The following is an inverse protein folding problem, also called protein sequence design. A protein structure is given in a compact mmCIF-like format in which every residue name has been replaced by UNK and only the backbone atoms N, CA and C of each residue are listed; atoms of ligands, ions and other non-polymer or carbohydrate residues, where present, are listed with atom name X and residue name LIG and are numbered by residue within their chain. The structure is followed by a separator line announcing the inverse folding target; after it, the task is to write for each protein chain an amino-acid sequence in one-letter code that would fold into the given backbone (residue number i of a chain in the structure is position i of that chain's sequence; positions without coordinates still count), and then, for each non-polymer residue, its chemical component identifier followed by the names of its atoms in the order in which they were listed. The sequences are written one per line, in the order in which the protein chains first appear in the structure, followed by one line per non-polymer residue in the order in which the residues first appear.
data_IF_267062077287
#
_entry.id   IF_267062077287
#
_cell.length_a   1.000
_cell.length_b   1.000
_cell.length_c   1.000
_cell.angle_alpha   90.00
_cell.angle_beta   90.00
_cell.angle_gamma   90.00
#
_symmetry.space_group_name_H-M   'P 1'
#
loop_
_entity.id
_entity.type
_entity.pdbx_description
1 polymer ?
#
# COMPACT_ATOMS: atom_id res chain seq x y z
N UNK A 1 -9.25 0.18 -1.69
CA UNK A 1 -7.78 0.16 -1.82
C UNK A 1 -7.20 -0.38 -0.96
N UNK A 2 -6.81 -2.11 -1.04
CA UNK A 2 -5.59 -2.47 -0.57
C UNK A 2 -4.40 -1.95 -0.48
N UNK A 3 -3.37 -2.40 0.22
CA UNK A 3 -1.78 -1.73 0.14
C UNK A 3 -1.22 -3.18 -0.87
N UNK A 4 -0.70 -2.11 -1.75
CA UNK A 4 0.29 -2.93 -3.16
C UNK A 4 0.73 -3.90 -2.94
N UNK A 5 1.62 -4.20 -1.70
CA UNK A 5 2.49 -4.87 -0.90
C UNK A 5 2.05 -6.37 -0.75
N UNK A 6 0.58 -6.24 -0.38
CA UNK A 6 -0.07 -7.50 0.47
C UNK A 6 -0.99 -8.13 -0.92
N UNK A 7 -0.29 -9.08 -0.45
CA UNK A 7 -1.50 -10.45 -1.40
C UNK A 7 -2.79 -10.59 -1.41
N UNK A 8 -4.05 -10.68 -1.81
CA UNK A 8 -5.15 -11.62 -1.39
C UNK A 8 -5.46 -9.99 -0.13
N UNK A 9 -5.31 -8.60 -0.36
CA UNK A 9 -6.03 -7.31 0.37
C UNK A 9 -5.61 -8.34 1.78
N UNK A 10 -4.12 -8.36 2.40
CA UNK A 10 -4.08 -8.82 3.71
C UNK A 10 -4.12 -8.41 4.70
N UNK A 11 -4.57 -8.87 5.70
CA UNK A 11 -5.13 -8.43 6.86
C UNK A 11 -6.90 -7.87 6.76
N UNK A 12 -7.46 -7.89 5.34
CA UNK A 12 -8.58 -6.80 5.34
C UNK A 12 -9.39 -7.73 5.12
N UNK A 13 -9.68 -8.92 5.86
CA UNK A 13 -10.79 -10.01 5.24
C UNK A 13 -11.81 -9.55 6.41
N UNK A 14 -11.35 -9.12 7.83
CA UNK A 14 -12.71 -9.07 8.32
C UNK A 14 -13.05 -7.70 8.20
N UNK A 15 -12.73 -6.56 8.02
CA UNK A 15 -12.65 -5.53 7.31
C UNK A 15 -13.85 -5.40 6.21
N UNK A 16 -13.79 -6.56 5.67
CA UNK A 16 -14.52 -6.59 4.11
C UNK A 16 -15.76 -7.63 4.42
N UNK A 17 -15.72 -8.26 5.11
CA UNK A 17 -16.88 -9.26 5.88
C UNK A 17 -17.88 -8.29 7.08
N UNK A 18 -17.25 -7.26 7.14
CA UNK A 18 -18.13 -5.96 8.00
C UNK A 18 -18.76 -5.33 7.11
N UNK A 19 -18.14 -5.03 5.79
CA UNK A 19 -18.97 -4.18 4.77
C UNK A 19 -19.69 -5.48 4.08
N UNK A 20 -19.96 -5.84 3.74
CA UNK A 20 -20.83 -6.68 2.97
C UNK A 20 -21.93 -6.54 3.10
N UNK A 21 -22.76 -7.04 3.87
CA UNK A 21 -23.85 -6.94 4.24
C UNK A 21 -24.92 -5.66 3.95
N UNK A 22 -24.12 -4.32 3.63
CA UNK A 22 -24.68 -3.14 4.25
C UNK A 22 -24.20 -2.48 2.55
N UNK A 23 -23.05 -3.09 1.90
CA UNK A 23 -22.85 -2.36 0.97
C UNK A 23 -21.82 -3.28 -0.38
N UNK A 24 -22.29 -2.85 -1.61
CA UNK A 24 -21.18 -3.48 -2.67
C UNK A 24 -19.84 -3.06 -2.68
N UNK A 25 -19.39 -4.10 -2.17
CA UNK A 25 -18.00 -4.18 -1.77
C UNK A 25 -16.79 -4.45 -2.64
N UNK A 26 -15.92 -3.12 -3.22
CA UNK A 26 -14.94 -3.78 -4.50
C UNK A 26 -13.69 -3.28 -4.10
N UNK A 27 -12.74 -4.54 -4.25
CA UNK A 27 -11.30 -4.48 -3.46
C UNK A 27 -10.24 -5.03 -4.99
N UNK A 28 -9.27 -4.16 -4.44
CA UNK A 28 -8.22 -3.79 -5.71
C UNK A 28 -7.16 -5.23 -5.53
N UNK A 29 -7.34 -6.37 -6.15
CA UNK A 29 -6.38 -7.13 -6.43
C UNK A 29 -4.74 -7.00 -7.24
N UNK A 30 -4.07 -6.56 -6.73
CA UNK A 30 -2.65 -5.93 -7.15
C UNK A 30 -1.61 -7.35 -7.56
N UNK A 31 -1.09 -7.43 -8.48
CA UNK A 31 -0.26 -8.39 -9.44
C UNK A 31 1.23 -8.17 -8.56
N UNK A 32 2.17 -9.15 -8.57
CA UNK A 32 3.05 -8.84 -7.53
C UNK A 32 3.55 -8.75 -9.18
N UNK A 33 4.86 -7.53 -9.05
CA UNK A 33 5.61 -7.23 -9.44
C UNK A 33 6.68 -7.97 -10.22
N UNK A 34 6.94 -9.21 -10.10
CA UNK A 34 7.94 -9.92 -10.38
C UNK A 34 6.75 -10.88 -11.60
N UNK A 35 5.69 -10.67 -11.57
CA UNK A 35 4.74 -11.69 -12.29
C UNK A 35 4.63 -11.21 -13.50
N UNK A 36 4.70 -9.43 -13.83
CA UNK A 36 4.72 -8.87 -14.49
C UNK A 36 5.29 -8.47 -15.62
N UNK A 37 5.36 -8.96 -17.02
CA UNK A 37 6.25 -8.88 -17.95
C UNK A 37 6.77 -7.58 -17.78
N UNK A 38 8.24 -7.30 -18.31
CA UNK A 38 8.82 -5.41 -18.47
C UNK A 38 8.26 -4.49 -19.48
N UNK A 39 7.64 -5.53 -20.85
CA UNK A 39 6.74 -5.04 -22.11
C UNK A 39 5.41 -4.10 -21.74
N UNK A 40 5.27 -4.77 -20.27
CA UNK A 40 3.80 -4.10 -19.89
C UNK A 40 3.86 -2.46 -19.57
N UNK A 41 5.43 -2.37 -19.43
CA UNK A 41 5.72 -0.43 -19.20
C UNK A 41 5.90 -0.90 -17.43
N UNK A 42 5.96 0.74 -16.73
CA UNK A 42 6.94 0.77 -15.90
C UNK A 42 5.25 0.89 -14.75
N UNK A 43 5.32 0.83 -13.54
CA UNK A 43 4.37 1.35 -12.27
C UNK A 43 5.06 2.01 -11.52
N UNK A 44 5.22 3.58 -11.01
CA UNK A 44 5.11 4.25 -10.08
C UNK A 44 4.42 5.01 -9.15
N UNK A 45 4.43 6.10 -8.89
CA UNK A 45 3.20 6.65 -7.78
C UNK A 45 2.30 7.08 -8.74
N UNK A 46 2.75 8.27 -9.80
CA UNK A 46 1.76 8.89 -10.85
C UNK A 46 0.86 7.24 -11.39
N UNK A 47 1.46 5.97 -11.99
CA UNK A 47 0.66 5.52 -12.73
C UNK A 47 -0.49 4.82 -11.57
N UNK A 48 -0.30 4.79 -10.37
CA UNK A 48 -0.96 4.49 -9.25
C UNK A 48 -2.28 5.15 -9.04
N UNK A 49 -2.31 6.78 -9.22
CA UNK A 49 -2.67 8.00 -9.61
C UNK A 49 -3.78 7.63 -10.22
N UNK A 50 -3.18 6.90 -11.49
CA UNK A 50 -3.80 6.48 -12.70
C UNK A 50 -4.99 5.55 -12.46
N UNK A 51 -4.35 4.45 -11.88
CA UNK A 51 -5.19 3.69 -11.50
C UNK A 51 -6.73 3.59 -11.05
N UNK A 52 -6.19 4.09 -9.77
CA UNK A 52 -7.29 4.71 -8.77
C UNK A 52 -8.34 5.48 -9.53
N UNK A 53 -7.88 6.46 -10.11
CA UNK A 53 -8.88 7.35 -10.75
C UNK A 53 -10.03 6.69 -12.03
N UNK A 54 -9.19 5.66 -12.24
CA UNK A 54 -9.95 4.76 -13.64
C UNK A 54 -11.15 3.88 -12.63
N UNK A 55 -10.39 3.54 -11.54
CA UNK A 55 -11.67 2.49 -10.73
C UNK A 55 -12.70 3.25 -10.27
N UNK A 56 -12.66 4.71 -9.97
CA UNK A 56 -13.57 5.65 -9.11
C UNK A 56 -14.20 5.68 -10.41
N UNK A 57 -14.20 5.96 -11.77
CA UNK A 57 -14.34 6.23 -12.66
C UNK A 57 -15.50 4.85 -13.41
N UNK A 58 -15.05 4.13 -13.20
CA UNK A 58 -15.54 2.91 -13.47
C UNK A 58 -16.63 2.57 -12.46
N UNK A 59 -16.75 3.00 -11.05
CA UNK A 59 -17.70 2.74 -10.29
C UNK A 59 -19.15 4.04 -10.15
N UNK A 60 -18.57 4.97 -11.14
CA UNK A 60 -19.39 6.25 -11.19
C UNK A 60 -19.19 6.48 -9.89
N UNK A 61 -20.32 7.66 -10.22
CA UNK A 61 -20.86 9.16 -9.53
C UNK A 61 -21.59 8.12 -7.79
N UNK A 62 -21.40 8.35 -6.37
CA UNK A 62 -21.84 8.01 -5.27
C UNK A 62 -20.58 6.87 -4.96
N UNK A 63 -19.75 6.32 -5.40
CA UNK A 63 -18.85 6.20 -4.75
C UNK A 63 -18.39 6.50 -4.01
N UNK A 64 -18.19 5.40 -2.53
CA UNK A 64 -17.03 5.70 -1.05
C UNK A 64 -15.35 4.99 -1.76
N UNK A 65 -14.41 5.49 -1.11
CA UNK A 65 -13.24 4.85 -1.09
C UNK A 65 -12.62 5.02 0.05
N UNK A 66 -11.82 3.75 0.25
CA UNK A 66 -11.09 3.16 1.61
C UNK A 66 -9.51 2.93 1.52
N UNK A 67 -8.92 3.60 1.55
CA UNK A 67 -7.32 3.69 1.59
C UNK A 67 -6.58 3.00 2.92
N UNK A 68 -6.19 1.33 2.95
CA UNK A 68 -5.35 1.40 4.26
C UNK A 68 -3.91 1.23 4.26
N UNK A 69 -3.74 1.96 4.46
CA UNK A 69 -1.97 2.15 5.07
C UNK A 69 -1.15 2.99 3.49
N UNK A 70 -0.37 2.12 2.54
CA UNK A 70 0.46 2.79 1.43
C UNK A 70 -0.90 3.18 0.12
N UNK A 71 -2.31 3.38 -0.07
CA UNK A 71 -2.46 3.61 -1.14
C UNK A 71 -2.85 4.84 -0.44
N UNK A 72 -2.69 5.25 0.48
CA UNK A 72 -3.80 7.00 1.18
C UNK A 72 -3.02 8.23 0.49
N UNK A 73 -1.64 8.13 0.32
CA UNK A 73 -1.27 9.14 -0.83
C UNK A 73 -1.83 9.24 -2.28
N UNK A 74 -1.44 7.91 -3.02
CA UNK A 74 -2.09 7.92 -4.37
C UNK A 74 -3.82 8.70 -4.29
N UNK A 75 -4.52 8.16 -3.39
CA UNK A 75 -6.05 7.85 -3.26
C UNK A 75 -5.96 9.66 -3.15
N UNK A 76 -5.38 10.24 -2.12
CA UNK A 76 -5.21 11.81 -1.99
C UNK A 76 -5.07 12.48 -2.87
N UNK A 77 -4.07 12.18 -3.88
CA UNK A 77 -3.41 12.68 -5.05
C UNK A 77 -5.03 12.45 -5.84
N UNK A 78 -5.45 11.25 -6.41
CA UNK A 78 -6.40 11.32 -7.09
C UNK A 78 -7.65 12.00 -7.17
N UNK A 79 -8.35 11.77 -5.94
CA UNK A 79 -9.46 12.23 -5.14
C UNK A 79 -9.19 14.30 -5.45
N UNK A 80 -7.54 14.43 -5.24
CA UNK A 80 -7.68 16.19 -5.23
C UNK A 80 -7.78 16.89 -6.51
N UNK A 81 -7.58 15.90 -7.56
CA UNK A 81 -7.47 15.77 -9.30
C UNK A 81 -8.65 15.78 -9.67
N UNK A 82 -9.65 14.92 -9.22
CA UNK A 82 -10.67 14.70 -9.90
C UNK A 82 -11.81 15.67 -9.39
N UNK A 83 -11.36 16.04 -8.09
CA UNK A 83 -11.96 17.17 -7.43
C UNK A 83 -12.08 18.30 -8.57
N UNK A 84 -10.79 18.93 -8.42
CA UNK A 84 -10.45 20.16 -9.15
C UNK A 84 -11.05 19.87 -10.22
N UNK A 85 -11.24 18.94 -11.15
CA UNK A 85 -11.37 18.65 -12.42
C UNK A 85 -13.03 18.70 -12.41
N UNK A 86 -13.58 18.63 -11.19
CA UNK A 86 -15.14 18.30 -11.02
C UNK A 86 -15.41 17.17 -11.71
N UNK A 87 -14.96 16.38 -12.17
CA UNK A 87 -15.00 15.54 -12.82
C UNK A 87 -16.27 14.21 -11.19
N UNK A 88 -17.34 14.21 -12.61
CA UNK A 88 -18.60 13.12 -11.63
C UNK A 88 -18.55 11.91 -10.87
N UNK A 89 -17.48 11.61 -11.34
CA UNK A 89 -17.09 10.14 -10.39
C UNK A 89 -16.19 10.43 -9.40
N UNK A 90 -16.02 11.62 -8.56
CA UNK A 90 -15.40 12.18 -7.47
C UNK A 90 -15.87 11.63 -6.30
N UNK A 91 -15.50 10.18 -5.67
CA UNK A 91 -15.85 9.63 -4.61
C UNK A 91 -16.81 10.94 -3.34
N UNK A 92 -17.70 10.07 -2.95
CA UNK A 92 -18.48 11.04 -2.10
C UNK A 92 -17.90 11.18 -0.55
N UNK A 93 -17.17 10.15 -0.33
CA UNK A 93 -16.36 10.18 1.01
C UNK A 93 -15.15 9.34 0.32
N UNK A 94 -14.15 9.69 1.53
CA UNK A 94 -12.74 9.40 1.55
C UNK A 94 -12.44 8.67 2.74
N UNK A 95 -12.25 7.55 3.14
CA UNK A 95 -11.93 7.07 4.58
C UNK A 95 -10.01 6.65 4.34
N UNK A 96 -8.96 7.37 5.12
CA UNK A 96 -7.62 6.86 5.10
C UNK A 96 -7.38 6.35 6.44
N UNK A 97 -6.86 4.67 6.43
CA UNK A 97 -6.47 3.98 7.68
C UNK A 97 -5.10 3.84 7.86
N UNK A 98 -4.44 4.60 8.80
CA UNK A 98 -3.36 4.17 8.85
C UNK A 98 -2.44 4.86 7.79
N UNK A 99 -2.97 6.05 6.81
CA UNK A 99 -1.89 6.23 5.69
C UNK A 99 -0.92 6.79 6.46
N UNK A 100 0.51 7.09 5.46
CA UNK A 100 1.71 8.48 5.41
C UNK A 100 1.31 9.57 5.17
N UNK A 101 -0.05 10.25 5.12
CA UNK A 101 0.09 11.60 4.71
C UNK A 101 0.75 12.33 5.43
N UNK A 102 1.63 12.83 6.53
CA UNK A 102 2.56 13.92 7.19
C UNK A 102 3.00 12.47 7.72
N UNK A 103 4.41 12.03 7.44
CA UNK A 103 5.16 11.14 8.23
C UNK A 103 5.87 12.21 8.62
N UNK A 104 5.97 13.02 9.02
CA UNK A 104 6.40 13.67 10.62
C UNK A 104 5.96 14.03 11.59
N UNK A 105 4.55 13.79 11.45
CA UNK A 105 3.76 13.74 12.45
C UNK A 105 3.51 11.90 13.37
N UNK A 106 4.04 11.68 14.27
CA UNK A 106 4.32 10.87 15.09
C UNK A 106 5.08 9.36 14.30
N UNK A 107 6.14 10.02 13.86
CA UNK A 107 7.27 9.32 13.03
C UNK A 107 7.73 8.05 13.60
N UNK A 108 7.43 7.03 12.73
CA UNK A 108 8.34 5.62 13.52
C UNK A 108 8.91 4.93 12.98
N UNK A 109 9.51 3.72 13.28
CA UNK A 109 10.94 3.17 12.85
C UNK A 109 10.95 3.24 11.17
N UNK A 110 10.22 2.93 10.52
CA UNK A 110 10.16 3.12 8.72
C UNK A 110 10.68 5.15 8.24
N UNK A 111 10.13 5.72 9.25
CA UNK A 111 10.44 6.88 8.72
C UNK A 111 11.64 7.56 9.02
N UNK A 112 12.07 7.03 10.21
CA UNK A 112 13.64 7.16 10.60
C UNK A 112 14.31 6.55 9.65
N UNK A 113 14.23 5.22 9.44
CA UNK A 113 15.20 4.46 8.59
C UNK A 113 15.00 5.35 7.24
N UNK A 114 14.06 5.50 6.70
CA UNK A 114 13.41 6.40 5.07
C UNK A 114 14.49 7.71 5.25
N UNK A 115 14.71 8.21 6.38
CA UNK A 115 15.07 9.80 6.10
C UNK A 115 16.37 9.75 6.74
N UNK A 116 16.83 8.68 7.47
CA UNK A 116 18.34 8.27 7.79
C UNK A 116 19.63 7.86 6.84
N UNK A 117 18.65 7.98 5.31
CA UNK A 117 19.26 6.94 4.34
C UNK A 117 19.67 8.05 2.84
N UNK A 118 20.11 8.16 2.25
CA UNK A 118 20.14 8.92 0.74
C UNK A 118 19.10 8.12 0.04
N UNK A 119 18.37 8.58 -0.92
CA UNK A 119 17.56 7.84 -2.29
C UNK A 119 19.05 6.79 -2.91
N UNK A 120 19.90 7.51 -3.03
CA UNK A 120 21.42 6.82 -3.67
C UNK A 120 21.60 5.53 -3.16
N UNK A 121 21.40 5.40 -1.80
CA UNK A 121 21.17 4.18 -0.84
C UNK A 121 20.48 3.41 -1.03
N UNK A 122 19.14 3.75 -1.22
CA UNK A 122 17.90 2.33 -1.09
C UNK A 122 18.22 2.33 -2.55
N UNK A 123 18.41 2.46 -3.60
CA UNK A 123 18.74 1.88 -5.18
C UNK A 123 19.51 1.05 -4.66
N UNK A 124 20.55 1.18 -4.52
CA UNK A 124 21.98 0.26 -4.65
C UNK A 124 21.92 -0.66 -3.35
N UNK A 125 21.33 -1.05 -2.36
CA UNK A 125 21.00 -1.63 -1.34
C UNK A 125 19.69 -2.60 -1.42
N UNK A 126 18.43 -2.28 -1.81
CA UNK A 126 17.59 -2.26 -0.80
C UNK A 126 16.65 -3.02 -2.41
N UNK A 127 17.18 -2.35 -3.78
CA UNK A 127 16.58 -2.42 -5.20
C UNK A 127 17.19 -3.86 -5.71
N UNK A 128 16.45 -4.66 -6.15
CA UNK A 128 17.18 -5.87 -6.58
C UNK A 128 16.34 -6.01 -8.20
N UNK A 129 17.18 -7.28 -8.54
CA UNK A 129 17.02 -7.35 -10.52
C UNK A 129 15.78 -8.56 -10.41
N UNK A 130 14.38 -8.98 -10.80
CA UNK A 130 14.09 -10.12 -11.16
C UNK A 130 14.57 -10.88 -11.68
N UNK A 131 14.99 -12.36 -10.76
CA UNK A 131 16.08 -13.27 -11.75
C UNK A 131 14.75 -13.95 -12.96
N UNK A 132 15.76 -14.66 -13.84
CA UNK A 132 15.40 -15.39 -14.79
C UNK A 132 14.28 -16.32 -14.33
N UNK A 133 13.39 -17.23 -14.64
CA UNK A 133 12.47 -17.97 -14.66
C UNK A 133 10.35 -17.26 -14.16
N UNK A 134 10.91 -15.81 -13.86
CA UNK A 134 9.81 -14.98 -13.33
C UNK A 134 9.14 -14.06 -15.22
N UNK A 135 8.15 -14.32 -14.90
CA UNK A 135 7.28 -13.31 -16.03
C UNK A 135 7.70 -11.52 -16.43
N UNK A 136 8.10 -10.68 -15.29
CA UNK A 136 8.94 -9.72 -14.91
C UNK A 136 10.15 -10.11 -14.98
N UNK A 137 11.11 -11.25 -15.38
CA UNK A 137 12.61 -11.01 -15.21
C UNK A 137 12.99 -9.82 -16.13
N UNK A 138 14.22 -9.52 -15.31
CA UNK A 138 14.77 -8.16 -15.37
C UNK A 138 14.32 -6.52 -15.05
N UNK A 139 13.33 -7.41 -14.43
CA UNK A 139 12.39 -5.60 -13.79
C UNK A 139 13.14 -5.51 -12.93
N UNK A 140 13.40 -4.11 -12.34
CA UNK A 140 14.03 -3.27 -10.82
C UNK A 140 12.99 -3.66 -9.97
N UNK A 141 13.16 -4.31 -8.69
CA UNK A 141 11.96 -4.59 -7.74
C UNK A 141 12.25 -4.09 -6.13
N UNK A 142 11.62 -3.93 -5.27
CA UNK A 142 12.08 -3.95 -3.96
C UNK A 142 11.26 -5.10 -3.68
N UNK A 143 11.95 -5.87 -3.22
CA UNK A 143 11.71 -7.23 -2.95
C UNK A 143 10.76 -7.63 -1.49
N UNK A 144 9.46 -8.81 -2.16
CA UNK A 144 8.47 -8.71 -0.72
C UNK A 144 9.67 -9.30 0.70
N UNK A 145 10.49 -10.42 0.73
CA UNK A 145 11.29 -11.04 1.62
C UNK A 145 11.93 -9.68 2.22
N UNK A 146 12.15 -8.55 1.65
CA UNK A 146 13.42 -7.58 2.54
C UNK A 146 11.87 -7.16 2.93
N UNK A 147 10.66 -6.37 2.50
CA UNK A 147 10.00 -5.75 2.81
C UNK A 147 9.13 -6.69 4.65
N UNK A 148 9.01 -7.84 4.44
CA UNK A 148 8.86 -8.84 5.37
C UNK A 148 9.50 -9.04 6.33
N UNK A 149 11.18 -8.94 6.11
CA UNK A 149 12.51 -8.90 7.48
C UNK A 149 11.83 -7.96 8.09
N UNK A 150 11.58 -6.24 7.29
CA UNK A 150 11.81 -5.53 8.39
C UNK A 150 10.30 -5.02 8.91
N UNK A 151 9.17 -5.82 8.72
CA UNK A 151 7.80 -6.06 9.27
C UNK A 151 8.08 -6.66 10.26
N UNK A 152 8.76 -7.87 10.40
CA UNK A 152 9.08 -9.15 11.75
C UNK A 152 9.72 -8.29 12.61
N UNK A 153 11.03 -7.59 12.09
CA UNK A 153 11.99 -6.97 13.35
C UNK A 153 11.24 -5.70 13.56
N UNK A 154 10.26 -4.99 13.17
CA UNK A 154 9.43 -4.24 14.30
C UNK A 154 8.41 -4.86 15.36
N UNK A 155 8.37 -5.88 15.61
CA UNK A 155 7.79 -6.65 16.51
C UNK A 155 7.97 -7.76 16.77
N UNK A 156 9.01 -8.45 16.92
CA UNK A 156 10.00 -9.66 16.87
C UNK A 156 9.34 -10.08 17.96
N UNK A 157 9.42 -9.81 19.23
CA UNK A 157 9.20 -10.40 20.26
C UNK A 157 7.32 -10.47 20.39
N UNK A 158 6.70 -9.79 19.76
CA UNK A 158 5.24 -10.60 19.62
C UNK A 158 5.17 -11.78 18.10
N UNK A 159 5.99 -11.72 17.75
CA UNK A 159 6.07 -12.78 16.32
C UNK A 159 6.66 -13.89 17.30
N UNK A 160 7.39 -14.13 17.88
CA UNK A 160 8.03 -14.99 18.90
C UNK A 160 7.23 -15.87 19.89
N UNK A 161 6.49 -14.57 20.49
CA UNK A 161 5.25 -15.09 21.40
C UNK A 161 4.40 -15.82 20.88
N UNK A 162 3.39 -15.66 19.75
CA UNK A 162 2.73 -16.00 18.82
C UNK A 162 2.86 -17.28 18.41
N UNK A 163 4.10 -17.66 18.09
CA UNK A 163 4.39 -18.83 17.63
C UNK A 163 4.50 -19.62 18.50
N UNK A 164 5.33 -19.59 19.61
CA UNK A 164 5.00 -19.85 21.38
C UNK A 164 3.66 -20.56 21.36
N UNK A 165 2.72 -19.44 21.62
CA UNK A 165 1.52 -19.69 21.63
C UNK A 165 0.83 -20.95 20.69
N UNK A 166 1.12 -20.89 19.29
CA UNK A 166 1.01 -21.73 18.38
C UNK A 166 1.30 -23.27 18.58
N UNK A 167 2.56 -23.21 19.06
CA UNK A 167 2.85 -24.68 19.95
C UNK A 167 2.53 -24.81 21.07
N UNK A 168 1.94 -24.16 21.99
CA UNK A 168 1.02 -24.89 22.93
C UNK A 168 -0.50 -25.04 22.41
N UNK A 169 -0.57 -24.54 21.80
CA UNK A 169 -2.31 -25.07 21.06
C UNK A 169 -2.14 -26.04 20.36
N UNK A 170 -1.08 -26.19 19.27
CA UNK A 170 -0.95 -27.87 19.00
C UNK A 170 -0.75 -28.72 20.39
N UNK A 171 0.08 -28.46 20.93
CA UNK A 171 -0.11 -29.39 21.63
C UNK A 171 -1.25 -29.81 23.01
N UNK A 172 -2.02 -28.89 23.17
CA UNK A 172 -3.34 -28.56 23.89
C UNK A 172 -4.49 -29.31 23.04
N UNK A 173 -4.21 -29.80 21.53
CA UNK A 173 -5.03 -30.05 20.60
C UNK A 173 -6.15 -29.06 19.98
N UNK A 174 -5.94 -27.95 20.63
CA UNK A 174 -6.86 -26.46 20.34
C UNK A 174 -6.73 -26.03 18.74
N UNK A 175 -7.57 -27.17 17.66
CA UNK A 175 -6.95 -27.14 16.22
C UNK A 175 -7.93 -25.83 16.03
N UNK A 176 -8.50 -25.26 16.46
CA UNK A 176 -9.13 -23.77 15.93
C UNK A 176 -8.23 -22.68 16.14
N UNK A 177 -7.71 -22.75 17.36
CA UNK A 177 -6.94 -21.42 17.61
C UNK A 177 -5.34 -21.79 16.60
N UNK A 178 -5.27 -22.89 16.64
CA UNK A 178 -4.23 -23.39 15.66
C UNK A 178 -4.54 -22.83 13.81
N UNK A 179 -5.59 -22.55 13.41
CA UNK A 179 -5.95 -22.97 11.91
C UNK A 179 -5.92 -21.40 11.80
N UNK A 180 -6.34 -20.53 13.10
CA UNK A 180 -6.28 -19.36 13.10
C UNK A 180 -5.04 -18.16 12.85
N UNK A 181 -3.65 -19.15 13.93
CA UNK A 181 -2.72 -18.81 13.53
C UNK A 181 -2.17 -19.13 12.40
N UNK A 182 -2.85 -20.02 11.30
CA UNK A 182 -1.79 -20.82 10.34
C UNK A 182 -2.54 -19.46 9.46
N UNK A 183 -3.62 -19.22 9.14
CA UNK A 183 -4.35 -18.34 8.05
C UNK A 183 -4.06 -17.29 8.46
N UNK A 184 -3.76 -16.14 9.19
CA UNK A 184 -3.22 -14.63 9.84
C UNK A 184 -1.63 -14.86 8.98
N UNK A 185 -0.94 -15.80 9.44
CA UNK A 185 0.57 -16.16 9.23
C UNK A 185 0.73 -16.20 7.80
N UNK A 186 -0.15 -16.96 6.58
CA UNK A 186 -0.22 -17.40 5.37
C UNK A 186 -0.50 -15.82 4.98
N UNK A 187 -1.36 -15.31 5.35
CA UNK A 187 -1.86 -13.89 4.86
C UNK A 187 -0.13 -13.16 4.97
N UNK A 188 -0.27 -12.51 6.30
CA UNK A 188 0.81 -11.87 6.94
C UNK A 188 2.52 -12.13 5.75
N UNK A 189 2.81 -13.14 6.02
CA UNK A 189 3.89 -13.89 4.91
C UNK A 189 3.85 -13.30 3.29
N UNK A 190 2.62 -13.40 3.17
CA UNK A 190 2.15 -13.00 1.36
C UNK A 190 2.67 -12.01 0.75
N UNK A 191 3.70 -11.33 1.32
CA UNK A 191 4.27 -10.07 1.14
C UNK A 191 5.19 -10.01 -0.62
N UNK A 192 4.67 -8.63 -1.72
CA UNK A 192 4.76 -8.98 -3.10
C UNK A 192 5.88 -8.10 -3.40
N UNK A 193 6.74 -8.33 -4.27
CA UNK A 193 7.51 -7.12 -4.68
C UNK A 193 6.81 -5.81 -5.31
N UNK A 194 7.70 -4.88 -4.80
CA UNK A 194 6.73 -3.61 -5.52
C UNK A 194 8.11 -3.44 -6.90
N UNK A 195 7.59 -2.85 -7.47
CA UNK A 195 8.12 -2.21 -8.56
C UNK A 195 9.80 -0.85 -7.73
N UNK A 196 10.79 -0.80 -8.59
CA UNK A 196 11.51 -0.04 -8.26
C UNK A 196 11.12 1.55 -8.26
N UNK A 197 10.47 1.60 -9.10
CA UNK A 197 10.01 3.20 -9.48
C UNK A 197 8.89 4.07 -8.55
N UNK A 198 8.06 3.01 -8.33
CA UNK A 198 6.73 3.38 -6.86
C UNK A 198 7.49 3.22 -5.68
N UNK A 199 8.29 2.10 -5.48
CA UNK A 199 9.02 2.34 -4.04
C UNK A 199 10.06 3.64 -3.45
N UNK A 200 11.01 3.53 -4.70
CA UNK A 200 11.89 5.09 -4.49
C UNK A 200 11.16 6.26 -4.97
N UNK A 201 10.25 6.44 -5.48
CA UNK A 201 9.40 7.97 -5.39
C UNK A 201 8.63 7.60 -4.44
N UNK A 202 7.96 6.89 -3.71
CA UNK A 202 7.79 7.25 -2.66
C UNK A 202 8.16 7.32 -1.62
N UNK A 203 9.50 6.80 -1.04
CA UNK A 203 10.91 6.92 -0.11
C UNK A 203 11.12 8.52 -0.31
N UNK A 204 11.61 8.84 -1.81
CA UNK A 204 11.83 10.07 -1.92
C UNK A 204 10.44 11.28 -1.54
N UNK A 205 9.38 11.14 -2.17
CA UNK A 205 8.61 12.20 -1.79
C UNK A 205 7.63 12.39 -0.53
N UNK A 206 7.55 11.00 -0.43
CA UNK A 206 6.24 11.08 1.04
C UNK A 206 7.14 10.85 2.16
N UNK A 207 7.98 10.15 2.27
CA UNK A 207 9.14 10.07 3.73
C UNK A 207 9.84 10.99 4.05
N UNK A 208 10.59 11.59 2.39
CA UNK A 208 12.16 12.29 2.23
C UNK A 208 11.72 13.95 2.61
N UNK A 209 10.99 14.28 1.41
CA UNK A 209 10.64 15.34 0.93
C UNK A 209 9.21 16.09 1.48
N UNK A 210 8.32 15.40 2.21
CA UNK A 210 7.18 15.31 2.62
C UNK A 210 6.15 16.25 1.90
N UNK A 211 6.51 15.72 -0.02
CA UNK A 211 5.76 16.88 -0.70
C UNK A 211 4.45 17.12 -0.73
N UNK A 212 3.06 15.93 -0.25
CA UNK A 212 1.96 16.35 -0.12
C UNK A 212 1.08 17.14 0.86
N UNK A 213 1.61 16.96 2.26
CA UNK A 213 1.58 17.96 3.41
C UNK A 213 1.77 19.11 3.22
N UNK A 214 3.28 19.86 2.49
CA UNK A 214 3.60 20.91 2.20
C UNK A 214 3.18 21.59 0.60
N UNK A 215 2.26 21.11 0.20
CA UNK A 215 1.38 21.71 -0.89
C UNK A 215 2.06 21.54 -2.19
N UNK A 216 3.67 20.54 -2.39
CA UNK A 216 4.69 20.16 -3.97
C UNK A 216 4.36 19.20 -4.09
N UNK A 217 3.57 18.12 -3.78
CA UNK A 217 3.40 17.18 -5.00
C UNK A 217 2.61 17.43 -5.74
N UNK A 218 3.38 16.53 -6.81
CA UNK A 218 3.35 17.12 -8.61
C UNK A 218 2.74 15.46 -9.02
N UNK A 219 1.88 15.13 -10.03
CA UNK A 219 1.28 14.35 -11.14
C UNK A 219 1.15 14.67 -12.26
N UNK A 220 2.58 14.22 -13.02
CA UNK A 220 2.87 14.31 -14.09
C UNK A 220 2.93 15.93 -14.76
N UNK A 221 3.73 16.59 -13.95
CA UNK A 221 4.13 18.08 -14.14
C UNK A 221 2.61 18.98 -13.39
N UNK A 222 1.76 18.38 -13.13
CA UNK A 222 0.88 19.19 -12.66
C UNK A 222 0.52 18.89 -11.20
N UNK A 223 0.31 20.41 -10.17
CA UNK A 223 0.41 20.71 -9.24
C UNK A 223 -1.03 19.98 -8.39
N UNK A 224 -0.63 18.99 -7.33
CA UNK A 224 -1.67 18.25 -6.23
C UNK A 224 -2.08 19.34 -5.32
N UNK A 225 -3.63 19.75 -5.02
CA UNK A 225 -4.27 20.55 -4.32
C UNK A 225 -4.99 19.57 -3.58
N UNK A 226 -4.59 19.21 -2.07
CA UNK A 226 -5.47 18.70 -1.11
C UNK A 226 -6.73 19.33 -1.02
N UNK A 227 -6.77 20.67 -0.79
CA UNK A 227 -7.75 21.35 -0.37
C UNK A 227 -8.87 21.84 -1.34
N UNK A 228 -8.45 21.07 -2.44
CA UNK A 228 -9.76 20.46 -3.81
C UNK A 228 -10.57 19.69 -3.09
N UNK A 229 -10.48 18.83 -2.52
CA UNK A 229 -11.35 17.57 -1.70
C UNK A 229 -13.02 18.56 -0.88
N UNK A 230 -12.61 19.75 -0.46
CA UNK A 230 -13.86 20.47 0.17
C UNK A 230 -15.27 19.67 0.32
N UNK A 231 -15.06 18.96 -0.68
CA UNK A 231 -16.74 18.56 -1.35
C UNK A 231 -16.64 16.71 -0.64
N UNK A 232 -15.50 16.66 -0.27
CA UNK A 232 -15.85 15.12 -0.14
C UNK A 232 -15.22 14.82 1.34
N UNK A 233 -16.41 14.25 1.97
CA UNK A 233 -16.33 13.69 3.05
C UNK A 233 -15.23 13.41 3.59
N UNK A 234 -13.93 13.74 4.56
CA UNK A 234 -12.53 12.86 5.01
C UNK A 234 -12.70 12.21 6.88
N UNK A 235 -13.24 11.23 6.89
CA UNK A 235 -12.61 10.57 7.48
C UNK A 235 -11.04 10.15 7.52
#
# INVERSE_FOLDING_TARGET
VAPLSGHYATLLRGTIETLLPDFEVYLTDWKNAREVPSADGTFDLDTYVDYVTQFLRTLGAGAHVIGVCQPGVPIMMAVSLMAEDKDPATPASMVLMGSPIDTRVNPTQPNDYATGRSLSWFRRHVIQRVPPGYAGAGRLVYPGFLQLSGFLAMNLDQHVTAYNRQFDNLVAGDGDSAAKHTAFYEEYLSVMDLTAEYYLQTVQTVFQEHLLPRGEMVYRGRPVRPAAIASVALM
#
